data_IF_598011254513
#
_entry.id   IF_598011254513
#
_cell.length_a   1.000
_cell.length_b   1.000
_cell.length_c   1.000
_cell.angle_alpha   90.00
_cell.angle_beta   90.00
_cell.angle_gamma   90.00
#
_symmetry.space_group_name_H-M   'P 1'
#
loop_
_entity.id
_entity.type
_entity.pdbx_description
1 polymer ?
#
# COMPACT_ATOMS: atom_id res chain seq x y z
N UNK A 1 -1.80 -21.26 -11.91
CA UNK A 1 -2.63 -19.44 -12.23
C UNK A 1 -3.80 -19.43 -11.10
N UNK A 2 -5.33 -19.89 -11.56
CA UNK A 2 -6.40 -19.91 -10.58
C UNK A 2 -5.94 -20.01 -9.47
N UNK A 3 -5.32 -20.98 -8.64
CA UNK A 3 -4.92 -21.19 -7.19
C UNK A 3 -4.19 -20.07 -6.79
N UNK A 4 -3.73 -19.86 -7.33
CA UNK A 4 -2.71 -18.20 -7.11
C UNK A 4 -3.38 -17.06 -6.92
N UNK A 5 -3.93 -16.90 -7.98
CA UNK A 5 -5.16 -15.58 -8.14
C UNK A 5 -6.09 -15.67 -6.79
N UNK A 6 -6.74 -16.72 -6.49
CA UNK A 6 -7.68 -16.77 -5.16
C UNK A 6 -6.51 -16.60 -3.70
N UNK A 7 -5.50 -16.98 -3.98
CA UNK A 7 -4.55 -16.34 -2.62
C UNK A 7 -4.71 -15.26 -2.21
N UNK A 8 -4.49 -14.58 -3.15
CA UNK A 8 -4.85 -13.00 -3.49
C UNK A 8 -5.95 -12.39 -3.40
N UNK A 9 -6.72 -12.79 -3.45
CA UNK A 9 -8.01 -12.45 -3.82
C UNK A 9 -8.31 -12.48 -2.21
N UNK A 10 -8.47 -13.45 -1.23
CA UNK A 10 -8.77 -13.70 -0.15
C UNK A 10 -7.89 -13.32 0.64
N UNK A 11 -6.17 -12.35 0.43
CA UNK A 11 -5.64 -11.97 1.30
C UNK A 11 -6.00 -10.20 1.30
N UNK A 12 -6.28 -9.94 -0.19
CA UNK A 12 -6.92 -8.73 0.27
C UNK A 12 -8.45 -8.35 -0.04
N UNK A 13 -9.17 -9.29 0.90
CA UNK A 13 -10.40 -9.76 1.35
C UNK A 13 -10.25 -8.99 2.87
N UNK A 14 -9.88 -9.91 3.27
CA UNK A 14 -8.87 -10.01 4.85
C UNK A 14 -8.35 -8.55 5.22
N UNK A 15 -7.31 -8.37 4.58
CA UNK A 15 -6.81 -6.61 4.82
C UNK A 15 -7.70 -5.79 4.13
N UNK A 16 -9.14 -5.64 3.78
CA UNK A 16 -9.91 -4.58 3.66
C UNK A 16 -10.55 -4.12 4.68
N UNK A 17 -10.66 -3.84 5.22
CA UNK A 17 -10.62 -3.27 6.80
C UNK A 17 -9.87 -2.17 6.85
N UNK A 18 -8.79 -2.33 7.07
CA UNK A 18 -7.48 -1.93 7.08
C UNK A 18 -7.31 -1.06 6.12
N UNK A 19 -7.37 -1.57 4.54
CA UNK A 19 -7.29 -0.71 3.51
C UNK A 19 -8.41 0.67 3.26
N UNK A 20 -9.55 -0.21 3.83
CA UNK A 20 -10.68 1.18 3.51
C UNK A 20 -10.46 2.26 4.70
N UNK A 21 -9.45 1.87 5.84
CA UNK A 21 -9.71 2.84 6.53
C UNK A 21 -8.35 3.93 6.31
N UNK A 22 -7.17 3.16 5.86
CA UNK A 22 -6.29 4.38 4.92
C UNK A 22 -6.67 5.13 3.54
N UNK A 23 -7.30 4.27 3.20
CA UNK A 23 -8.23 4.98 2.01
C UNK A 23 -9.03 6.15 2.70
N UNK A 24 -9.82 6.18 3.53
CA UNK A 24 -10.64 7.56 4.15
C UNK A 24 -9.64 8.54 4.63
N UNK A 25 -8.35 7.65 5.03
CA UNK A 25 -7.10 9.08 5.58
C UNK A 25 -6.68 9.84 4.63
N UNK A 26 -6.43 8.69 3.41
CA UNK A 26 -5.92 9.54 2.09
C UNK A 26 -6.74 10.34 1.16
N UNK A 27 -8.00 9.88 0.97
CA UNK A 27 -9.01 11.25 0.86
C UNK A 27 -9.13 12.14 1.96
N UNK A 28 -9.20 12.12 3.34
CA UNK A 28 -9.23 13.33 4.18
C UNK A 28 -7.81 14.61 4.52
N UNK A 29 -6.76 13.35 3.70
CA UNK A 29 -5.26 14.54 3.77
C UNK A 29 -4.66 14.87 2.41
N UNK A 30 -5.59 14.24 1.43
CA UNK A 30 -5.64 14.57 -0.06
C UNK A 30 -3.82 13.73 -0.39
N UNK A 31 -3.56 12.93 0.15
CA UNK A 31 -2.34 11.89 0.46
C UNK A 31 -2.72 10.84 -0.32
N UNK A 32 -1.58 10.73 -1.47
CA UNK A 32 -2.30 8.87 -2.04
C UNK A 32 -2.22 7.94 -1.12
N UNK A 33 -3.03 6.79 -1.33
CA UNK A 33 -2.88 5.73 -0.63
C UNK A 33 -1.35 5.09 -0.60
N UNK A 34 -1.04 4.32 -1.46
CA UNK A 34 0.43 4.17 -2.40
C UNK A 34 1.13 5.07 -2.17
N UNK A 35 2.19 4.95 -1.55
CA UNK A 35 3.37 5.90 -1.29
C UNK A 35 4.74 5.66 -1.37
N UNK A 36 5.46 6.04 -1.65
CA UNK A 36 7.19 5.17 -2.07
C UNK A 36 7.90 5.39 -0.68
N UNK A 37 8.86 4.79 -0.97
CA UNK A 37 9.21 4.66 0.61
C UNK A 37 9.69 5.26 1.38
N UNK A 38 10.58 6.30 0.12
CA UNK A 38 11.14 7.63 0.69
C UNK A 38 10.28 8.98 1.30
N UNK A 39 8.92 8.87 1.65
CA UNK A 39 7.73 9.60 2.22
C UNK A 39 8.14 9.20 3.60
N UNK A 40 8.61 7.90 4.44
CA UNK A 40 8.46 7.38 5.32
C UNK A 40 10.19 7.22 6.32
N UNK A 41 10.93 7.14 4.83
CA UNK A 41 12.27 7.12 5.22
C UNK A 41 13.14 8.00 4.19
N UNK A 42 12.98 8.85 5.12
CA UNK A 42 13.32 10.35 3.65
C UNK A 42 14.93 10.67 3.40
N UNK A 43 15.55 10.26 4.50
CA UNK A 43 17.07 9.99 5.04
C UNK A 43 17.62 8.52 4.35
N UNK A 44 16.82 7.83 4.36
CA UNK A 44 17.55 6.18 3.38
C UNK A 44 17.74 6.79 2.45
N UNK A 45 19.27 6.55 1.52
CA UNK A 45 19.52 7.12 0.57
C UNK A 45 18.93 6.19 -0.30
N UNK A 46 18.77 4.22 0.33
CA UNK A 46 17.93 3.51 -0.25
C UNK A 46 16.59 3.27 -0.66
N UNK A 47 15.85 4.12 -0.37
CA UNK A 47 14.61 4.38 -0.29
C UNK A 47 13.90 5.62 -1.44
N UNK A 48 15.11 6.05 -2.24
CA UNK A 48 14.83 7.19 -3.39
C UNK A 48 14.92 5.85 -4.44
N UNK A 49 15.80 4.90 -4.19
CA UNK A 49 15.79 3.60 -5.31
C UNK A 49 15.18 2.29 -5.54
N UNK A 50 14.05 2.19 -4.62
CA UNK A 50 12.76 1.31 -4.58
C UNK A 50 11.80 2.14 -5.35
N UNK A 51 11.28 1.83 -6.82
CA UNK A 51 10.84 1.53 -7.79
C UNK A 51 10.19 0.50 -8.46
N UNK A 52 10.28 -0.66 -7.57
CA UNK A 52 9.30 -2.12 -8.10
C UNK A 52 8.14 -2.16 -6.92
#
# INVERSE_FOLDING_TARGET
>A
AVAFCKKFVSLHEEMSPIIMKHMRESLASRVPLYRPVWWFEPTTPRGFEIND
#
